data_IF_377574580978
#
_entry.id   IF_377574580978
#
_cell.length_a   1.000
_cell.length_b   1.000
_cell.length_c   1.000
_cell.angle_alpha   90.00
_cell.angle_beta   90.00
_cell.angle_gamma   90.00
#
_symmetry.space_group_name_H-M   'P 1'
#
loop_
_entity.id
_entity.type
_entity.pdbx_description
1 polymer ?
#
# COMPACT_ATOMS: atom_id res chain seq x y z
N UNK A 1 -1.65 0.53 -17.95
CA UNK A 1 -1.79 2.46 -18.00
C UNK A 1 -2.83 2.89 -17.47
N UNK A 2 -3.17 3.46 -16.63
CA UNK A 2 -4.03 4.36 -16.07
C UNK A 2 -3.84 5.34 -15.49
N UNK A 3 -5.11 6.22 -16.05
CA UNK A 3 -5.12 7.94 -16.07
C UNK A 3 -5.39 8.05 -14.81
N UNK A 4 -5.36 9.16 -14.05
CA UNK A 4 -6.18 9.95 -13.19
C UNK A 4 -5.74 11.38 -13.48
N UNK A 5 -7.10 12.08 -13.20
CA UNK A 5 -7.53 13.55 -13.39
C UNK A 5 -7.50 14.33 -12.01
N UNK A 6 -6.99 15.28 -12.15
CA UNK A 6 -6.28 16.09 -10.93
C UNK A 6 -7.36 17.40 -11.15
N UNK A 7 -7.26 18.60 -10.45
CA UNK A 7 -8.61 19.66 -10.37
C UNK A 7 -8.38 20.59 -11.15
N UNK A 8 -6.51 20.40 -11.79
CA UNK A 8 -6.11 21.13 -12.74
C UNK A 8 -5.93 20.42 -13.95
N UNK A 9 -5.87 20.85 -15.20
CA UNK A 9 -5.73 20.16 -16.45
C UNK A 9 -4.44 19.20 -16.80
N UNK A 10 -3.73 18.27 -15.56
CA UNK A 10 -2.69 17.71 -15.49
C UNK A 10 -2.99 16.16 -15.03
N UNK A 11 -2.84 15.76 -16.32
CA UNK A 11 -3.15 14.27 -16.25
C UNK A 11 -1.51 13.71 -16.33
N UNK A 12 -1.21 12.78 -15.48
CA UNK A 12 -0.23 11.59 -14.96
C UNK A 12 -0.79 10.80 -15.25
N UNK A 13 0.59 9.94 -16.16
CA UNK A 13 0.51 8.19 -16.52
C UNK A 13 0.53 7.81 -15.14
N UNK A 14 0.23 6.58 -14.91
CA UNK A 14 0.22 5.50 -13.47
C UNK A 14 0.94 4.44 -14.03
N UNK A 15 1.13 3.31 -13.52
CA UNK A 15 1.72 2.08 -13.80
C UNK A 15 1.53 1.33 -12.22
N UNK A 16 1.59 0.22 -12.54
CA UNK A 16 1.15 -0.71 -11.40
C UNK A 16 2.26 -1.10 -10.50
N UNK A 17 2.65 -1.48 -8.72
CA UNK A 17 3.29 -1.91 -8.37
C UNK A 17 3.92 -3.09 -9.05
N UNK A 18 2.88 -3.96 -9.60
CA UNK A 18 3.66 -5.00 -9.83
C UNK A 18 3.93 -5.10 -11.60
N UNK A 19 4.04 -3.78 -12.42
CA UNK A 19 4.63 -3.81 -13.44
C UNK A 19 6.07 -3.36 -12.97
N UNK A 20 6.01 -2.28 -11.58
CA UNK A 20 7.53 -1.72 -11.81
C UNK A 20 8.36 -3.01 -11.09
N UNK A 21 8.03 -3.80 -10.54
CA UNK A 21 8.61 -4.58 -9.92
C UNK A 21 9.08 -5.93 -10.73
N UNK A 22 8.09 -6.09 -12.19
CA UNK A 22 8.72 -7.56 -13.09
C UNK A 22 9.39 -6.24 -14.22
N UNK A 23 9.29 -5.42 -14.48
CA UNK A 23 10.24 -4.71 -15.20
C UNK A 23 11.31 -3.71 -14.45
N UNK A 24 11.92 -3.59 -13.10
CA UNK A 24 12.21 -2.75 -12.55
C UNK A 24 13.22 -4.01 -12.37
N UNK A 25 14.65 -3.53 -12.05
CA UNK A 25 15.60 -4.40 -11.26
C UNK A 25 15.99 -4.80 -9.99
N UNK A 26 14.56 -5.19 -9.73
CA UNK A 26 14.21 -5.19 -8.14
C UNK A 26 13.71 -6.25 -8.33
N UNK A 27 14.89 -7.80 -7.77
CA UNK A 27 14.08 -9.15 -8.24
C UNK A 27 13.47 -9.74 -7.24
N UNK A 28 13.49 -8.74 -5.77
CA UNK A 28 12.62 -8.83 -4.10
C UNK A 28 12.47 -8.06 -4.05
N UNK A 29 10.92 -7.37 -3.58
CA UNK A 29 10.80 -6.34 -2.60
C UNK A 29 10.36 -6.79 -1.32
N UNK A 30 11.26 -6.24 -0.81
CA UNK A 30 11.33 -6.37 0.65
C UNK A 30 10.04 -5.55 1.69
N UNK A 31 10.02 -4.06 1.09
CA UNK A 31 8.98 -3.15 1.99
C UNK A 31 8.54 -2.18 0.84
N UNK A 32 7.23 -1.66 1.42
CA UNK A 32 6.47 -0.64 0.48
C UNK A 32 6.20 0.51 1.36
N UNK A 33 6.21 1.53 1.46
CA UNK A 33 5.49 2.45 1.77
C UNK A 33 4.19 3.44 1.22
N UNK A 34 3.20 3.66 1.88
CA UNK A 34 2.40 3.87 0.92
C UNK A 34 1.69 5.10 1.58
N UNK A 35 1.84 6.87 0.81
CA UNK A 35 1.49 7.79 0.92
C UNK A 35 0.88 8.78 -0.11
N UNK A 36 -0.29 8.22 -0.45
CA UNK A 36 -0.53 8.83 -1.98
C UNK A 36 -2.05 9.40 -2.43
N UNK A 37 -2.32 9.88 -1.45
CA UNK A 37 -3.24 11.03 -1.68
C UNK A 37 -4.76 9.92 -1.67
N UNK A 38 -4.71 9.03 -0.82
CA UNK A 38 -6.21 8.19 -0.89
C UNK A 38 -6.12 8.13 -1.84
N UNK A 39 -5.24 7.23 -2.40
CA UNK A 39 -4.93 6.02 -3.61
C UNK A 39 -4.31 4.63 -2.96
N UNK A 40 -3.82 4.32 -1.61
CA UNK A 40 -4.06 3.49 -0.68
C UNK A 40 -4.06 2.46 -1.26
N UNK A 41 -5.58 2.30 -1.12
CA UNK A 41 -6.25 0.34 -1.61
C UNK A 41 -5.88 0.12 -3.24
N UNK A 42 -5.72 1.42 -4.16
CA UNK A 42 -5.61 1.32 -5.64
C UNK A 42 -4.18 0.68 -5.78
N UNK A 43 -3.58 1.12 -5.19
CA UNK A 43 -1.87 0.68 -5.28
C UNK A 43 -1.79 -0.82 -4.96
N UNK A 44 -2.19 -0.75 -3.18
CA UNK A 44 -2.01 -2.46 -3.33
C UNK A 44 -2.86 -3.13 -3.83
N UNK A 45 -3.83 -2.98 -4.69
CA UNK A 45 -4.53 -3.55 -5.81
C UNK A 45 -3.45 -4.14 -7.02
N UNK A 46 -3.13 -2.84 -6.89
CA UNK A 46 -1.58 -2.85 -7.91
C UNK A 46 -0.57 -3.29 -8.05
N UNK A 47 -0.33 -4.18 -6.12
CA UNK A 47 0.73 -4.84 -5.93
C UNK A 47 0.09 -6.44 -5.52
N UNK A 48 -1.03 -6.75 -5.56
CA UNK A 48 -1.29 -8.24 -5.44
C UNK A 48 -0.21 -9.18 -5.63
N UNK A 49 0.29 -9.24 -6.99
CA UNK A 49 1.52 -10.67 -6.84
C UNK A 49 2.31 -9.98 -6.35
N UNK A 50 2.71 -8.88 -5.84
CA UNK A 50 4.08 -8.36 -5.68
C UNK A 50 4.20 -8.86 -3.90
N UNK A 51 2.52 -8.70 -3.46
CA UNK A 51 2.48 -8.53 -2.47
C UNK A 51 2.31 -10.39 -1.63
N UNK A 52 1.58 -11.20 -2.57
CA UNK A 52 1.39 -12.57 -2.62
C UNK A 52 3.01 -13.07 -2.74
N UNK A 53 3.43 -12.97 -3.70
CA UNK A 53 4.62 -13.28 -4.08
C UNK A 53 5.89 -13.10 -2.75
N UNK A 54 6.31 -11.65 -2.63
CA UNK A 54 7.55 -11.40 -2.20
C UNK A 54 7.27 -10.79 -0.26
N UNK A 55 5.63 -10.48 0.17
CA UNK A 55 5.33 -10.53 1.58
C UNK A 55 6.21 -9.55 1.87
N UNK A 56 6.02 -8.14 1.29
CA UNK A 56 7.10 -7.10 1.73
C UNK A 56 6.23 -6.89 3.11
N UNK A 57 7.20 -6.09 4.13
CA UNK A 57 7.00 -5.17 5.42
C UNK A 57 5.76 -4.15 4.34
N UNK A 58 4.92 -3.49 5.20
CA UNK A 58 3.97 -2.75 4.45
C UNK A 58 3.95 -1.24 5.61
N UNK A 59 4.68 -0.23 5.31
CA UNK A 59 3.73 1.02 5.94
C UNK A 59 2.82 2.00 5.44
N UNK A 60 1.54 1.83 6.01
CA UNK A 60 0.71 2.53 4.88
C UNK A 60 -0.79 3.78 5.59
N UNK A 61 -0.14 4.86 5.07
CA UNK A 61 -1.12 5.70 5.57
C UNK A 61 -2.05 5.36 5.43
N UNK A 62 -3.02 5.86 6.60
CA UNK A 62 -4.40 5.20 6.77
C UNK A 62 -5.27 6.61 6.82
N UNK A 63 -4.89 8.23 6.76
CA UNK A 63 -5.08 9.24 7.25
C UNK A 63 -5.67 9.92 6.12
N UNK A 64 -5.78 9.76 4.55
CA UNK A 64 -6.20 10.07 3.93
C UNK A 64 -8.11 10.06 3.48
N UNK A 65 -8.56 9.05 3.85
CA UNK A 65 -9.96 8.31 4.18
C UNK A 65 -10.56 7.68 4.95
N UNK A 66 -11.38 8.19 5.67
CA UNK A 66 -11.73 7.51 6.38
C UNK A 66 -12.12 6.03 6.38
N UNK A 67 -12.34 5.58 5.05
CA UNK A 67 -12.58 4.14 4.60
C UNK A 67 -11.43 3.02 4.86
N UNK A 68 -9.94 4.01 4.44
CA UNK A 68 -8.92 3.18 4.45
C UNK A 68 -9.12 2.86 6.32
N UNK A 69 -9.66 2.82 6.80
CA UNK A 69 -9.30 2.07 8.15
C UNK A 69 -9.97 0.94 8.45
N UNK A 70 -10.82 0.62 7.59
CA UNK A 70 -11.26 -0.47 7.45
C UNK A 70 -11.05 -1.37 6.02
N UNK A 71 -11.24 -0.94 4.51
CA UNK A 71 -10.70 -1.30 3.56
C UNK A 71 -9.74 -1.90 3.58
N UNK A 72 -8.20 -1.35 4.19
CA UNK A 72 -6.93 -1.81 3.70
C UNK A 72 -7.07 -2.87 4.80
N UNK A 73 -7.28 -2.98 5.93
CA UNK A 73 -7.17 -4.50 6.71
C UNK A 73 -7.94 -5.80 6.30
N UNK A 74 -9.15 -5.18 5.72
CA UNK A 74 -10.37 -6.06 5.35
C UNK A 74 -9.20 -6.56 3.63
N UNK A 75 -8.73 -5.93 2.99
CA UNK A 75 -8.26 -6.28 1.80
C UNK A 75 -6.88 -6.98 1.84
N UNK A 76 -5.94 -6.42 3.24
CA UNK A 76 -4.56 -7.11 3.48
C UNK A 76 -4.85 -8.72 3.65
N UNK A 77 -6.38 -8.50 4.89
CA UNK A 77 -6.91 -9.87 5.55
C UNK A 77 -7.35 -10.93 4.33
N UNK A 78 -8.12 -10.48 3.46
CA UNK A 78 -8.26 -11.32 2.28
C UNK A 78 -6.97 -12.17 1.40
N UNK A 79 -6.18 -11.26 1.21
CA UNK A 79 -4.89 -12.25 1.16
C UNK A 79 -4.44 -13.15 1.21
N UNK A 80 -4.93 -13.60 2.74
CA UNK A 80 -4.44 -14.72 3.27
C UNK A 80 -3.08 -15.14 2.49
N UNK A 81 -2.07 -14.31 3.10
CA UNK A 81 -0.84 -14.24 3.40
C UNK A 81 0.28 -14.69 5.00
N UNK A 82 -0.35 -14.29 5.45
CA UNK A 82 -0.28 -13.99 6.81
C UNK A 82 0.47 -12.68 7.36
N UNK A 83 -0.41 -11.28 7.01
CA UNK A 83 -0.20 -10.32 7.61
C UNK A 83 -0.76 -10.39 9.17
N UNK A 84 0.62 -10.04 9.76
CA UNK A 84 0.00 -9.22 11.14
C UNK A 84 0.40 -7.67 11.37
N UNK A 85 -0.79 -7.23 11.50
CA UNK A 85 -1.24 -6.04 11.64
C UNK A 85 -1.18 -5.39 12.67
N UNK A 86 -0.64 -4.13 12.57
CA UNK A 86 -0.66 -3.00 13.61
C UNK A 86 -0.58 -1.58 13.74
N UNK A 87 -1.14 -1.13 13.91
CA UNK A 87 -2.24 0.36 13.96
C UNK A 87 -1.13 0.99 14.92
N UNK A 88 -0.05 2.08 14.06
CA UNK A 88 0.96 2.82 15.24
C UNK A 88 -0.50 4.92 14.40
N UNK A 89 0.42 5.39 15.74
CA UNK A 89 -0.38 6.75 16.05
C UNK A 89 1.11 7.19 16.58
N UNK A 90 1.95 8.05 15.56
CA UNK A 90 2.98 8.96 16.09
C UNK A 90 2.37 10.20 16.59
N UNK A 91 1.36 11.19 16.55
CA UNK A 91 1.13 12.30 17.20
C UNK A 91 -0.21 12.69 17.71
N UNK A 92 -0.56 13.24 17.96
CA UNK A 92 -2.00 14.01 18.85
C UNK A 92 -3.44 14.14 17.62
N UNK A 93 -2.29 14.48 16.65
CA UNK A 93 -3.26 14.62 14.97
C UNK A 93 -3.38 13.39 14.38
N UNK A 94 -4.53 13.45 13.74
CA UNK A 94 -5.00 12.08 12.74
C UNK A 94 -4.07 12.24 11.52
N UNK A 95 -3.27 13.03 10.51
CA UNK A 95 -2.69 12.81 9.71
C UNK A 95 -0.99 12.20 10.40
N UNK A 96 -1.11 11.58 11.11
CA UNK A 96 -0.30 10.17 11.01
C UNK A 96 -0.69 8.84 11.71
N UNK A 97 -2.01 8.55 11.42
CA UNK A 97 -2.39 7.13 11.22
C UNK A 97 -1.70 6.20 10.32
N UNK A 98 -0.70 5.50 11.00
CA UNK A 98 0.14 4.69 10.37
C UNK A 98 -0.60 2.68 10.26
N UNK A 99 -0.67 2.28 9.57
CA UNK A 99 -0.74 0.97 9.53
C UNK A 99 0.48 0.24 9.14
N UNK A 100 1.25 -0.59 9.85
CA UNK A 100 2.36 -1.57 9.54
C UNK A 100 1.70 -2.81 9.53
N UNK A 101 2.21 -3.42 8.65
CA UNK A 101 1.81 -5.10 8.48
C UNK A 101 3.20 -6.00 7.48
N UNK A 102 2.79 -6.97 8.74
CA UNK A 102 4.20 -8.08 8.26
C UNK A 102 3.95 -9.09 8.36
N UNK A 103 4.91 -10.58 7.70
CA UNK A 103 4.86 -11.69 8.26
C UNK A 103 5.92 -12.14 8.90
N UNK A 104 5.03 -12.91 9.75
CA UNK A 104 6.11 -13.80 10.50
C UNK A 104 7.54 -14.48 9.49
N UNK A 105 8.47 -14.42 10.28
CA UNK A 105 9.93 -14.87 10.15
C UNK A 105 10.57 -13.85 8.79
N UNK A 106 10.06 -12.56 8.31
CA UNK A 106 11.54 -11.51 8.37
C UNK A 106 12.10 -10.75 8.80
N UNK A 107 12.34 -10.79 10.05
CA UNK A 107 13.53 -10.14 10.92
C UNK A 107 14.74 -10.94 10.51
#
# INVERSE_FOLDING_TARGET
MTTARLPSDMEVSTVTINHCVEHGELPRVSYIELDIEGSELRALHGAEKTLRRCRPALAIALYHRLQDLVDIPEYLAGLDVGYRLLLGRFTIHAEETILFATVDGQR
#
